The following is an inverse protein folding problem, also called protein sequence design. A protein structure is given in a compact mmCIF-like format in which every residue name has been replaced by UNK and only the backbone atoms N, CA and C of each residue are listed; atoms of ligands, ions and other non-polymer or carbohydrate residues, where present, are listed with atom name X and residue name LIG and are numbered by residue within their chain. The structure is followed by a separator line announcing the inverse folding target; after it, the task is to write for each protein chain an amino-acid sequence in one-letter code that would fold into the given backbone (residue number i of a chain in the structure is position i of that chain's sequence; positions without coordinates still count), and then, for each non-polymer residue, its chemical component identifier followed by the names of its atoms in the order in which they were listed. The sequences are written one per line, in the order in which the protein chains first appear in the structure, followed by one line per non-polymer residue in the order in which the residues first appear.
data_IF_147586269824
#
_entry.id   IF_147586269824
#
_cell.length_a   1.000
_cell.length_b   1.000
_cell.length_c   1.000
_cell.angle_alpha   90.00
_cell.angle_beta   90.00
_cell.angle_gamma   90.00
#
_symmetry.space_group_name_H-M   'P 1'
#
loop_
_entity.id
_entity.type
_entity.pdbx_description
1 polymer ?
#
# COMPACT_ATOMS: atom_id res chain seq x y z
N UNK A 1 5.44 -5.53 14.34
CA UNK A 1 4.02 -4.91 13.72
C UNK A 1 2.40 -4.93 14.46
N UNK A 2 2.30 -6.60 14.68
CA UNK A 2 0.96 -6.40 15.51
C UNK A 2 0.55 -5.98 16.68
N UNK A 3 1.75 -6.31 17.45
CA UNK A 3 1.79 -5.83 18.68
C UNK A 3 1.71 -4.39 18.96
N UNK A 4 2.42 -3.33 17.96
CA UNK A 4 2.58 -1.81 17.95
C UNK A 4 1.32 -1.64 17.49
N UNK A 5 0.27 -1.92 17.17
CA UNK A 5 -1.24 -2.07 15.97
C UNK A 5 -1.83 -2.09 16.99
N UNK A 6 -1.94 -3.51 18.02
CA UNK A 6 -2.56 -3.42 18.90
C UNK A 6 -2.84 -2.46 19.94
N UNK A 7 -1.84 -2.09 20.30
CA UNK A 7 -1.38 -0.99 21.30
C UNK A 7 -2.09 0.70 20.77
N UNK A 8 -1.25 0.48 19.26
CA UNK A 8 -1.98 1.44 18.78
C UNK A 8 -3.43 1.88 18.73
N UNK A 9 -4.26 0.92 18.12
CA UNK A 9 -5.64 0.79 18.28
C UNK A 9 -6.55 0.99 20.03
N UNK A 10 -5.82 0.50 20.38
CA UNK A 10 -6.29 0.50 21.93
C UNK A 10 -6.16 2.11 22.92
N UNK A 11 -5.51 2.38 22.15
CA UNK A 11 -5.33 3.89 22.57
C UNK A 11 -6.26 5.47 21.31
N UNK A 12 -6.55 4.68 20.30
CA UNK A 12 -7.48 5.49 19.21
C UNK A 12 -8.57 6.06 19.94
N UNK A 13 -9.15 7.22 19.64
CA UNK A 13 -10.25 7.88 19.86
C UNK A 13 -11.69 6.85 19.87
N UNK A 14 -12.67 6.87 20.36
CA UNK A 14 -14.10 6.17 20.09
C UNK A 14 -14.27 6.43 18.72
N UNK A 15 -14.03 7.59 18.22
CA UNK A 15 -14.96 7.59 16.84
C UNK A 15 -14.00 7.40 15.73
N UNK A 16 -12.41 6.81 15.86
CA UNK A 16 -11.77 6.14 15.08
C UNK A 16 -11.84 4.95 15.50
N UNK A 17 -11.98 4.02 16.63
CA UNK A 17 -12.60 3.04 16.32
C UNK A 17 -13.65 2.47 15.90
N UNK A 18 -14.42 3.20 16.10
CA UNK A 18 -15.94 2.95 15.17
C UNK A 18 -15.90 2.93 13.82
N UNK A 19 -14.76 3.81 12.96
CA UNK A 19 -14.29 3.75 11.51
C UNK A 19 -13.54 2.47 11.53
N UNK A 20 -12.74 2.21 12.21
CA UNK A 20 -12.20 0.89 11.92
C UNK A 20 -12.79 -0.69 12.16
N UNK A 21 -14.23 -0.38 13.04
CA UNK A 21 -14.82 -1.53 12.99
C UNK A 21 -15.88 -1.57 11.34
N UNK A 22 -15.70 -0.43 10.61
CA UNK A 22 -16.42 -0.32 9.51
C UNK A 22 -16.01 -1.04 8.70
N UNK A 23 -14.24 -0.44 8.59
CA UNK A 23 -13.39 -1.07 7.70
C UNK A 23 -13.80 -2.63 6.71
N UNK A 24 -13.99 -2.45 5.83
CA UNK A 24 -14.32 -3.82 5.11
C UNK A 24 -12.88 -4.78 5.05
N UNK A 25 -13.63 -6.03 5.13
CA UNK A 25 -12.43 -7.61 5.42
C UNK A 25 -10.74 -7.30 4.81
N UNK A 26 -11.26 -6.78 3.38
CA UNK A 26 -10.03 -6.23 2.68
C UNK A 26 -8.84 -5.59 3.41
N UNK A 27 -9.73 -4.56 3.91
CA UNK A 27 -8.68 -3.45 4.26
C UNK A 27 -8.18 -3.84 5.91
N UNK A 28 -9.17 -4.27 6.47
CA UNK A 28 -8.41 -5.37 7.77
C UNK A 28 -7.08 -6.11 7.67
N UNK A 29 -7.53 -6.62 6.27
CA UNK A 29 -6.19 -7.68 5.92
C UNK A 29 -5.14 -7.11 5.11
N UNK A 30 -5.37 -6.22 5.03
CA UNK A 30 -4.07 -5.59 4.63
C UNK A 30 -3.56 -4.74 5.80
N UNK A 31 -4.42 -4.12 6.93
CA UNK A 31 -3.87 -3.64 7.72
C UNK A 31 -3.12 -4.19 8.54
N UNK A 32 -3.57 -5.45 9.05
CA UNK A 32 -3.08 -6.51 10.13
C UNK A 32 -2.26 -7.75 9.37
N UNK A 33 -1.61 -7.36 7.89
CA UNK A 33 -1.32 -8.20 7.36
C UNK A 33 0.66 -8.41 8.01
N UNK A 34 1.15 -9.31 7.62
CA UNK A 34 2.86 -9.23 7.90
C UNK A 34 3.00 -9.03 6.74
N UNK A 35 2.93 -8.86 5.36
CA UNK A 35 3.03 -9.02 4.22
C UNK A 35 2.29 -7.97 3.47
N UNK A 36 1.86 -6.82 3.85
CA UNK A 36 0.83 -6.16 3.15
C UNK A 36 1.51 -5.52 1.79
N UNK A 37 2.98 -5.06 1.64
CA UNK A 37 3.32 -5.17 0.34
C UNK A 37 3.43 -6.12 -0.67
N UNK A 38 3.38 -7.73 -0.27
CA UNK A 38 3.07 -8.38 -1.71
C UNK A 38 1.83 -8.65 -1.76
N UNK A 39 0.78 -7.80 -0.97
CA UNK A 39 -0.57 -7.86 -1.30
C UNK A 39 -0.51 -6.97 -2.25
N UNK A 40 -0.11 -5.44 -1.94
CA UNK A 40 -0.25 -4.39 -3.21
C UNK A 40 0.11 -4.48 -4.34
N UNK A 41 1.63 -5.28 -4.07
CA UNK A 41 2.53 -5.63 -5.62
C UNK A 41 2.10 -6.77 -6.55
N UNK A 42 0.93 -7.76 -5.90
CA UNK A 42 0.61 -8.88 -6.48
C UNK A 42 -0.97 -8.59 -6.88
N UNK A 43 -1.72 -8.10 -5.84
CA UNK A 43 -3.46 -8.54 -6.09
C UNK A 43 -3.89 -6.89 -6.09
N UNK A 44 -3.01 -5.65 -5.74
CA UNK A 44 -2.95 -4.27 -5.53
C UNK A 44 -4.70 -4.22 -4.85
N UNK A 45 -4.98 -2.92 -4.88
CA UNK A 45 -6.64 -2.49 -4.40
C UNK A 45 -7.33 -1.95 -5.41
N UNK A 46 -8.89 -2.55 -5.67
CA UNK A 46 -9.75 -2.27 -6.54
C UNK A 46 -9.99 -0.37 -5.87
N UNK A 47 -10.78 0.64 -6.86
CA UNK A 47 -11.28 1.70 -6.87
C UNK A 47 -11.91 1.45 -5.72
N UNK A 48 -12.90 1.18 -5.04
CA UNK A 48 -13.58 1.22 -4.13
C UNK A 48 -12.70 1.22 -3.18
N UNK A 49 -12.28 0.16 -2.75
CA UNK A 49 -11.59 -0.64 -1.76
C UNK A 49 -10.19 0.67 -1.37
N UNK A 50 -9.64 1.18 -2.20
CA UNK A 50 -8.98 2.00 -2.72
C UNK A 50 -9.62 3.64 -2.09
N UNK A 51 -10.93 3.87 -1.95
CA UNK A 51 -11.82 5.37 -1.85
C UNK A 51 -11.77 4.64 -0.15
N UNK A 52 -11.50 4.04 0.16
CA UNK A 52 -12.22 3.23 1.53
C UNK A 52 -10.92 3.03 2.62
N UNK A 53 -9.76 3.58 2.01
CA UNK A 53 -8.34 3.58 3.03
C UNK A 53 -8.97 4.90 4.09
N UNK A 54 -9.45 5.95 3.23
CA UNK A 54 -9.62 7.00 3.95
C UNK A 54 -10.48 7.12 4.84
N UNK A 55 -11.15 6.01 5.62
CA UNK A 55 -11.65 5.38 6.69
C UNK A 55 -10.23 5.13 7.71
N UNK A 56 -9.30 4.79 7.25
CA UNK A 56 -8.01 4.41 7.89
C UNK A 56 -7.84 5.50 8.79
N UNK A 57 -7.74 5.42 10.05
CA UNK A 57 -7.66 6.57 10.96
C UNK A 57 -5.28 6.71 10.26
N UNK A 58 -4.96 8.27 10.37
CA UNK A 58 -3.68 8.59 9.71
C UNK A 58 -3.04 7.59 10.66
N UNK A 59 -2.38 7.53 11.64
CA UNK A 59 -1.80 6.82 12.62
C UNK A 59 -1.39 5.79 12.17
N UNK A 60 -2.71 5.13 11.78
CA UNK A 60 -2.93 2.96 11.07
C UNK A 60 -1.86 3.46 10.11
N UNK A 61 -2.52 4.32 9.24
CA UNK A 61 -2.11 4.20 7.61
C UNK A 61 -0.61 4.51 7.48
N UNK A 62 0.03 5.18 8.52
CA UNK A 62 1.73 5.63 8.97
C UNK A 62 2.46 4.60 9.30
N UNK A 63 1.63 3.82 10.13
CA UNK A 63 2.25 1.91 10.30
C UNK A 63 2.03 1.03 9.55
N UNK A 64 0.95 1.54 8.43
CA UNK A 64 0.92 0.51 7.46
C UNK A 64 2.31 0.60 6.78
N UNK A 65 1.98 1.65 6.02
CA UNK A 65 3.08 2.64 5.33
C UNK A 65 4.40 2.20 5.69
N UNK A 66 5.05 2.30 7.11
CA UNK A 66 6.23 2.01 7.85
C UNK A 66 6.61 0.45 7.30
N UNK A 67 5.71 -0.56 7.47
CA UNK A 67 5.62 -1.71 7.09
C UNK A 67 6.23 -2.05 5.80
N UNK A 68 5.37 -1.56 5.29
CA UNK A 68 5.62 -1.51 3.38
C UNK A 68 6.85 -1.13 3.01
N UNK A 69 7.39 -0.41 3.63
CA UNK A 69 8.58 0.54 3.02
C UNK A 69 9.82 -0.57 3.90
N UNK A 70 9.61 -0.77 5.38
CA UNK A 70 10.88 -1.62 5.50
C UNK A 70 10.60 -2.88 4.88
N UNK A 71 10.19 -3.39 4.35
CA UNK A 71 9.66 -4.65 3.65
C UNK A 71 10.42 -5.03 1.89
N UNK A 72 9.94 -3.49 1.59
CA UNK A 72 10.45 -3.61 0.35
C UNK A 72 11.46 -2.69 -0.71
N UNK A 73 11.75 -2.62 -1.65
CA UNK A 73 13.20 -2.56 -2.60
C UNK A 73 12.73 -0.86 -2.87
N UNK A 74 13.04 -0.02 -3.19
CA UNK A 74 12.86 1.35 -3.69
C UNK A 74 11.91 0.99 -5.24
N UNK A 75 12.42 0.13 -5.98
CA UNK A 75 11.97 -0.65 -7.10
C UNK A 75 10.63 -1.23 -6.80
N UNK A 76 10.31 -1.68 -5.76
CA UNK A 76 8.96 -2.20 -5.52
C UNK A 76 7.85 -1.20 -4.94
N UNK A 77 8.38 -0.13 -4.21
CA UNK A 77 7.88 0.67 -3.53
C UNK A 77 7.61 1.88 -4.59
N UNK A 78 8.11 2.11 -5.80
CA UNK A 78 7.95 2.79 -7.41
C UNK A 78 6.52 2.15 -7.88
N UNK A 79 6.87 0.79 -7.83
CA UNK A 79 5.51 -0.42 -7.95
C UNK A 79 4.53 0.10 -7.39
N UNK A 80 4.42 0.14 -6.21
CA UNK A 80 2.91 0.08 -5.45
C UNK A 80 2.85 1.36 -5.56
N UNK A 81 3.68 2.55 -5.71
CA UNK A 81 3.03 4.28 -6.06
C UNK A 81 2.22 4.50 -7.27
N UNK A 82 3.15 3.35 -8.68
CA UNK A 82 2.52 3.97 -10.07
C UNK A 82 1.36 2.95 -9.31
N UNK A 83 0.38 1.68 -8.99
CA UNK A 83 -0.69 1.25 -9.09
C UNK A 83 -1.74 2.22 -8.10
N UNK A 84 -1.16 2.81 -7.06
CA UNK A 84 -1.86 3.68 -6.28
C UNK A 84 -2.04 5.09 -7.06
N UNK A 85 -1.42 5.73 -7.37
CA UNK A 85 -1.10 6.66 -8.70
C UNK A 85 -3.04 6.60 -9.52
N UNK A 86 -2.81 5.71 -10.05
CA UNK A 86 -3.82 5.29 -11.01
C UNK A 86 -5.43 5.57 -10.32
N UNK A 87 -5.28 4.90 -9.43
CA UNK A 87 -6.94 4.69 -8.54
C UNK A 87 -6.66 6.57 -7.83
N UNK A 88 -5.62 7.15 -7.94
CA UNK A 88 -6.01 8.23 -6.92
C UNK A 88 -6.03 9.45 -8.41
N UNK A 89 -6.17 8.85 -9.25
CA UNK A 89 -6.18 9.98 -10.75
C UNK A 89 -7.89 9.55 -11.12
N UNK A 90 -7.93 8.47 -11.10
CA UNK A 90 -9.86 8.38 -10.85
C UNK A 90 -10.40 8.66 -9.73
N UNK A 91 -9.68 8.57 -8.64
CA UNK A 91 -11.08 9.32 -7.32
C UNK A 91 -10.83 10.67 -7.69
N UNK A 92 -9.66 11.31 -7.56
CA UNK A 92 -9.96 12.85 -7.57
C UNK A 92 -8.82 13.19 -9.25
N UNK A 93 -9.36 13.60 -9.83
CA UNK A 93 -8.91 14.13 -10.83
C UNK A 93 -8.46 15.67 -10.72
N UNK A 94 -9.03 16.53 -10.56
CA UNK A 94 -8.88 18.11 -9.82
C UNK A 94 -7.94 18.46 -8.98
N UNK A 95 -7.85 17.35 -7.84
CA UNK A 95 -6.42 17.90 -7.05
C UNK A 95 -5.84 16.86 -6.25
N UNK A 96 -5.56 15.45 -7.04
CA UNK A 96 -5.10 14.50 -6.66
C UNK A 96 -3.87 15.31 -5.64
N UNK A 97 -3.14 14.09 -4.57
CA UNK A 97 -2.16 14.09 -3.74
C UNK A 97 -2.09 15.54 -2.87
N UNK A 98 -2.39 16.98 -3.40
CA UNK A 98 -2.35 17.93 -2.75
C UNK A 98 -3.39 17.84 -0.88
N UNK A 99 -4.14 16.84 -0.43
CA UNK A 99 -5.14 17.13 0.39
C UNK A 99 -4.80 15.72 1.13
N UNK A 100 -3.98 16.36 2.54
CA UNK A 100 -4.46 15.51 3.84
C UNK A 100 -3.92 14.13 4.00
N UNK A 101 -4.64 12.81 4.75
CA UNK A 101 -4.54 11.54 4.95
C UNK A 101 -4.73 10.67 4.07
N UNK A 102 -4.90 11.21 2.55
CA UNK A 102 -4.69 9.92 2.00
C UNK A 102 -3.40 9.15 1.40
N UNK A 103 -4.09 7.46 1.43
CA UNK A 103 -2.95 6.57 1.38
C UNK A 103 -1.71 7.00 0.47
N UNK A 104 -1.79 7.26 -0.95
CA UNK A 104 -0.93 7.79 -1.69
C UNK A 104 0.22 9.13 -1.32
N UNK A 105 -0.75 9.78 -0.77
CA UNK A 105 0.09 11.04 -0.27
C UNK A 105 1.15 10.95 0.72
N UNK A 106 0.64 10.12 1.71
CA UNK A 106 1.31 9.39 2.51
C UNK A 106 2.93 8.89 2.63
N UNK A 107 1.74 7.89 1.43
CA UNK A 107 3.05 6.88 1.19
C UNK A 107 4.55 7.84 0.36
N UNK A 108 4.15 8.48 -0.50
CA UNK A 108 4.98 9.31 -1.12
C UNK A 108 5.68 10.29 -0.16
N UNK A 109 5.44 10.81 0.78
CA UNK A 109 5.76 11.64 1.87
C UNK A 109 7.08 10.94 2.56
N UNK A 110 6.43 9.44 3.07
CA UNK A 110 7.03 8.32 3.68
C UNK A 110 8.07 7.93 3.12
N UNK A 111 7.58 7.41 1.70
CA UNK A 111 8.98 7.34 0.95
C UNK A 111 9.77 8.47 0.46
N UNK A 112 10.06 9.56 0.15
CA UNK A 112 10.85 10.18 0.27
C UNK A 112 11.50 11.03 1.79
N UNK A 113 11.16 10.65 2.79
CA UNK A 113 11.71 10.95 4.09
C UNK A 113 12.86 9.61 4.56
N UNK A 114 12.51 8.65 3.90
CA UNK A 114 12.91 6.98 4.03
C UNK A 114 14.45 7.23 2.71
N UNK A 115 14.37 7.76 1.75
CA UNK A 115 15.51 8.06 0.93
C UNK A 115 16.51 9.01 1.29
N UNK A 116 15.71 10.44 1.84
CA UNK A 116 16.93 11.05 2.72
C UNK A 116 17.35 10.54 3.55
N UNK A 117 16.70 9.63 4.18
CA UNK A 117 17.49 9.56 5.93
C UNK A 117 18.81 8.51 5.85
N UNK A 118 20.51 9.21 6.35
CA UNK A 118 21.39 8.56 6.22
C UNK A 118 21.45 7.06 6.47
N UNK A 119 20.33 6.85 7.60
CA UNK A 119 21.02 5.43 7.89
C UNK A 119 20.40 4.42 7.82
N UNK A 120 20.84 3.57 6.63
CA UNK A 120 20.54 2.46 5.96
C UNK A 120 20.29 1.24 7.33
N UNK A 121 20.79 1.16 8.01
CA UNK A 121 21.08 0.18 9.02
C UNK A 121 19.59 -0.15 10.04
N UNK A 122 19.21 1.55 10.36
CA UNK A 122 17.65 1.43 10.85
C UNK A 122 16.20 1.15 10.51
N UNK A 123 15.73 0.36 11.40
CA UNK A 123 13.79 0.42 10.88
C UNK A 123 13.59 1.48 10.42
N UNK A 124 13.00 1.98 9.09
CA UNK A 124 11.80 3.21 9.12
C UNK A 124 11.00 3.81 10.05
N UNK A 125 10.88 4.51 10.55
CA UNK A 125 10.42 5.25 11.21
C UNK A 125 9.73 6.77 10.73
N UNK A 126 8.86 6.95 10.43
CA UNK A 126 8.24 8.34 9.97
C UNK A 126 8.92 9.67 10.58
N UNK A 127 7.91 9.33 11.87
CA UNK A 127 8.24 10.14 12.60
C UNK A 127 9.77 10.98 12.92
N UNK A 128 10.53 9.95 13.17
CA UNK A 128 12.01 10.18 13.52
C UNK A 128 12.85 10.58 12.14
N UNK A 129 12.35 10.03 10.73
CA UNK A 129 13.05 10.39 9.48
C UNK A 129 12.46 11.45 9.29
N UNK A 130 11.22 12.20 9.36
CA UNK A 130 11.18 13.30 9.16
C UNK A 130 12.09 14.64 9.77
N UNK A 131 12.39 14.27 10.67
CA UNK A 131 13.31 15.38 11.52
C UNK A 131 14.79 14.89 11.58
N UNK A 132 15.16 14.51 11.02
CA UNK A 132 16.42 14.13 10.22
C UNK A 132 17.08 13.63 8.47
N UNK A 133 16.19 14.34 7.97
CA UNK A 133 16.17 14.75 6.34
C UNK A 133 17.52 15.15 5.89
N UNK A 134 18.54 14.98 5.26
CA UNK A 134 19.18 15.84 4.80
C UNK A 134 18.14 16.92 3.80
N UNK A 135 17.36 16.68 3.86
CA UNK A 135 16.86 17.95 3.22
C UNK A 135 16.82 19.03 4.53
N UNK A 136 15.86 18.44 5.63
CA UNK A 136 15.98 19.59 6.66
C UNK A 136 17.36 20.07 7.39
N UNK A 137 18.53 18.98 7.04
CA UNK A 137 19.71 19.90 7.52
C UNK A 137 20.41 20.57 6.44
N UNK A 138 20.16 20.52 5.14
CA UNK A 138 20.29 21.27 4.13
C UNK A 138 19.88 22.88 3.89
N UNK A 139 18.43 22.77 4.24
CA UNK A 139 17.67 23.78 4.66
C UNK A 139 17.88 24.77 5.52
N UNK A 140 18.51 24.25 6.39
CA UNK A 140 18.89 24.89 7.01
C UNK A 140 20.67 25.41 7.50
N UNK A 141 21.04 24.80 6.49
CA UNK A 141 22.77 25.49 6.40
C UNK A 141 22.80 25.69 5.06
N UNK A 142 22.08 25.83 4.01
CA UNK A 142 22.61 26.46 2.63
C UNK A 142 22.22 27.13 2.08
N UNK A 143 20.65 28.33 2.66
CA UNK A 143 19.91 29.36 2.17
C UNK A 143 19.14 30.27 3.09
N UNK A 144 20.07 31.63 2.62
CA UNK A 144 19.21 32.33 3.01
C UNK A 144 18.00 33.13 1.93
N UNK A 145 18.05 32.64 0.44
CA UNK A 145 16.93 32.98 -0.32
C UNK A 145 15.48 31.38 -0.48
N UNK A 146 15.73 30.72 0.05
CA UNK A 146 15.00 29.47 0.59
C UNK A 146 14.53 29.10 -1.13
N UNK A 147 15.07 29.28 -2.08
CA UNK A 147 15.15 28.69 -3.66
C UNK A 147 15.07 27.25 -3.86
N UNK A 148 14.16 26.83 -4.68
CA UNK A 148 14.08 25.53 -4.85
C UNK A 148 15.08 24.62 -6.41
N UNK A 149 15.23 25.67 -7.08
CA UNK A 149 16.44 24.96 -7.94
C UNK A 149 17.76 24.54 -7.48
N UNK A 150 18.14 25.22 -6.32
CA UNK A 150 19.52 24.62 -5.52
C UNK A 150 19.11 23.38 -4.48
N UNK A 151 18.05 23.09 -4.76
CA UNK A 151 17.76 21.14 -4.06
C UNK A 151 17.85 20.55 -5.20
N UNK A 152 17.37 20.61 -6.28
CA UNK A 152 17.51 20.16 -7.66
C UNK A 152 18.34 18.73 -7.52
N UNK A 153 19.51 19.06 -7.09
CA UNK A 153 20.88 18.51 -7.50
C UNK A 153 21.14 17.22 -6.00
N UNK A 154 20.40 17.58 -5.15
CA UNK A 154 20.29 16.90 -3.76
C UNK A 154 19.21 15.67 -3.82
N UNK A 155 18.35 16.00 -4.66
CA UNK A 155 16.98 14.82 -4.28
C UNK A 155 17.20 13.48 -4.83
N UNK A 156 17.48 12.48 -3.85
CA UNK A 156 17.64 11.38 -4.37
C UNK A 156 17.00 11.07 -5.95
N UNK A 157 17.69 9.73 -6.42
CA UNK A 157 17.47 9.85 -7.63
C UNK A 157 15.94 8.79 -8.08
N UNK A 158 15.83 8.21 -6.63
CA UNK A 158 14.67 7.58 -6.12
C UNK A 158 13.16 8.08 -6.23
N UNK A 159 13.37 9.16 -5.82
CA UNK A 159 12.18 10.47 -5.33
C UNK A 159 12.21 11.23 -6.44
N UNK A 160 13.16 11.35 -7.68
CA UNK A 160 12.60 11.84 -9.03
C UNK A 160 12.83 10.82 -9.91
N UNK A 161 12.96 9.50 -10.00
CA UNK A 161 11.80 8.56 -10.53
C UNK A 161 10.49 8.40 -10.07
N UNK A 162 10.56 8.84 -9.00
CA UNK A 162 8.75 8.17 -8.00
C UNK A 162 8.24 9.65 -9.28
N UNK A 163 8.60 10.92 -8.71
CA UNK A 163 8.26 11.91 -9.72
C UNK A 163 7.87 12.09 -11.58
N UNK A 164 8.62 11.28 -12.07
CA UNK A 164 8.75 10.78 -13.37
C UNK A 164 7.04 9.83 -13.59
N UNK A 165 7.30 8.83 -12.76
CA UNK A 165 6.22 7.85 -12.41
C UNK A 165 5.05 8.68 -12.45
N UNK A 166 4.70 9.79 -11.42
CA UNK A 166 3.49 10.26 -10.87
C UNK A 166 3.19 10.83 -12.53
N UNK A 167 3.85 11.73 -12.75
CA UNK A 167 3.68 12.68 -14.48
C UNK A 167 3.09 12.06 -15.17
N UNK A 168 3.75 10.62 -15.93
CA UNK A 168 3.77 9.69 -16.89
C UNK A 168 2.36 8.93 -16.61
N UNK A 169 2.08 8.76 -14.96
CA UNK A 169 0.76 7.89 -14.87
C UNK A 169 -0.26 9.26 -15.37
N UNK A 170 0.01 10.13 -14.52
CA UNK A 170 -1.10 11.11 -15.08
C UNK A 170 -1.85 11.78 -16.36
N UNK A 171 -0.48 11.68 -17.14
CA UNK A 171 -0.74 11.49 -18.27
C UNK A 171 -1.85 10.76 -19.00
N UNK A 172 -1.53 9.56 -18.92
CA UNK A 172 -2.12 8.17 -19.27
C UNK A 172 -3.30 8.22 -19.14
N UNK A 173 -3.83 8.58 -17.69
CA UNK A 173 -5.00 8.77 -16.89
C UNK A 173 -6.09 9.73 -16.93
N UNK A 174 -5.70 11.05 -16.92
CA UNK A 174 -6.26 12.31 -16.57
C UNK A 174 -6.41 12.59 -18.01
N UNK A 175 -5.77 12.37 -19.05
CA UNK A 175 -6.06 12.40 -20.89
C UNK A 175 -6.26 13.92 -20.85
N UNK A 176 -7.33 14.48 -21.48
CA UNK A 176 -7.49 15.78 -21.74
C UNK A 176 -7.20 16.53 -20.01
N UNK A 177 -7.63 16.26 -18.97
CA UNK A 177 -7.88 16.87 -17.91
C UNK A 177 -6.05 17.24 -17.54
N UNK A 178 -5.05 16.16 -18.16
CA UNK A 178 -3.66 16.53 -17.83
C UNK A 178 -3.05 17.87 -17.88
N UNK A 179 -3.19 18.86 -18.71
CA UNK A 179 -3.10 19.97 -18.71
C UNK A 179 -3.32 21.02 -17.23
N UNK A 180 -4.50 20.58 -16.81
CA UNK A 180 -5.05 21.25 -15.21
C UNK A 180 -4.19 20.77 -13.81
N UNK A 181 -4.01 19.28 -14.23
CA UNK A 181 -2.94 18.67 -13.39
C UNK A 181 -1.73 19.28 -13.37
N UNK A 182 -1.09 19.43 -14.65
CA UNK A 182 0.38 19.89 -14.91
C UNK A 182 0.15 21.06 -14.78
N UNK A 183 -0.98 22.06 -14.81
CA UNK A 183 -1.14 23.80 -14.32
C UNK A 183 -0.97 23.76 -12.80
N UNK A 184 -1.10 22.73 -12.20
CA UNK A 184 -1.30 22.27 -10.47
C UNK A 184 -0.14 21.82 -9.90
N UNK A 185 0.55 21.39 -10.82
CA UNK A 185 1.73 20.20 -10.70
C UNK A 185 2.66 20.58 -10.03
N UNK A 186 2.78 21.86 -9.16
CA UNK A 186 3.65 21.94 -8.41
C UNK A 186 3.11 21.91 -7.04
N UNK A 187 2.22 21.47 -6.24
CA UNK A 187 1.54 21.00 -5.54
C UNK A 187 1.57 19.03 -5.15
N UNK A 188 1.84 18.51 -6.38
CA UNK A 188 2.64 17.55 -6.39
C UNK A 188 4.25 17.49 -7.17
N UNK A 189 4.86 18.09 -6.06
CA UNK A 189 6.58 18.30 -6.58
C UNK A 189 7.19 17.86 -5.57
N UNK A 190 7.92 16.92 -5.23
CA UNK A 190 9.18 16.42 -4.02
C UNK A 190 9.43 17.78 -3.29
N UNK A 191 9.98 19.33 -3.88
CA UNK A 191 9.91 20.38 -2.65
C UNK A 191 8.45 20.41 -2.30
N UNK A 192 7.35 20.45 -2.62
CA UNK A 192 5.93 20.50 -2.12
C UNK A 192 5.98 19.70 -0.70
N UNK A 193 6.12 18.46 -1.07
CA UNK A 193 6.26 17.52 -0.21
C UNK A 193 7.16 17.29 1.19
N UNK A 194 8.69 18.12 0.47
CA UNK A 194 9.51 18.53 1.48
C UNK A 194 8.78 19.99 2.72
N UNK A 195 8.13 20.76 1.93
CA UNK A 195 7.65 21.52 2.99
C UNK A 195 6.71 21.36 3.84
N UNK A 196 6.21 20.36 3.75
CA UNK A 196 4.61 19.35 4.88
C UNK A 196 5.45 18.78 5.92
N UNK A 197 6.68 18.34 5.49
CA UNK A 197 7.63 17.22 6.37
C UNK A 197 7.99 18.42 6.98
N UNK A 198 8.16 19.26 6.90
CA UNK A 198 8.92 20.90 8.31
C UNK A 198 7.90 21.04 8.92
N UNK A 199 8.74 21.64 10.26
CA UNK A 199 7.92 21.95 11.21
C UNK A 199 6.72 23.31 11.22
N UNK A 200 5.99 23.64 11.95
CA UNK A 200 4.64 24.33 11.36
C UNK A 200 5.69 26.09 11.60
N UNK A 201 5.50 26.96 10.93
CA UNK A 201 6.07 28.02 11.34
C UNK A 201 5.60 28.20 12.53
N UNK A 202 6.18 29.25 13.30
CA UNK A 202 5.99 30.14 14.57
C UNK A 202 5.12 31.14 13.73
N UNK A 203 4.70 32.02 15.05
CA UNK A 203 3.77 33.22 14.40
C UNK A 203 4.57 34.40 14.04
N UNK A 204 5.78 34.13 14.26
CA UNK A 204 6.73 35.14 14.06
C UNK A 204 7.21 35.10 12.61
N UNK A 205 7.86 33.74 12.25
CA UNK A 205 8.33 33.33 11.54
C UNK A 205 7.44 33.40 10.01
N UNK A 206 6.16 33.41 10.03
CA UNK A 206 4.93 33.47 9.42
C UNK A 206 4.72 34.65 9.48
N UNK A 207 5.18 35.71 10.45
CA UNK A 207 5.10 37.15 9.82
C UNK A 207 6.40 37.97 9.03
N UNK A 208 7.33 37.55 8.99
CA UNK A 208 8.60 38.17 8.95
C UNK A 208 9.23 37.46 7.32
N UNK A 209 8.63 36.21 6.42
CA UNK A 209 8.29 36.39 5.75
C UNK A 209 7.72 34.58 5.02
N UNK A 210 7.17 34.31 5.36
CA UNK A 210 6.16 33.20 5.45
C UNK A 210 6.91 32.53 4.14
N UNK A 211 7.73 31.30 4.11
CA UNK A 211 7.87 30.17 2.77
C UNK A 211 7.11 30.25 1.60
N UNK A 212 7.37 31.10 0.72
CA UNK A 212 6.97 30.98 -0.84
C UNK A 212 7.74 30.09 -1.32
N UNK A 213 7.08 29.45 -1.34
CA UNK A 213 7.68 27.86 -2.51
C UNK A 213 6.68 29.06 -3.88
N UNK A 214 7.40 29.52 -4.57
CA UNK A 214 6.80 30.44 -5.53
C UNK A 214 5.89 29.38 -6.22
N UNK A 215 4.16 29.30 -6.36
CA UNK A 215 3.68 28.86 -7.22
C UNK A 215 3.40 28.97 -8.33
N UNK A 216 4.44 28.27 -8.97
CA UNK A 216 4.00 28.09 -10.66
C UNK A 216 2.51 28.18 -11.42
N UNK A 217 2.66 29.38 -12.40
CA UNK A 217 1.51 30.23 -12.38
C UNK A 217 0.89 29.13 -13.62
N UNK A 218 1.26 28.74 -14.34
CA UNK A 218 0.94 27.86 -15.99
C UNK A 218 1.86 26.78 -15.51
N UNK A 219 0.73 25.59 -16.39
CA UNK A 219 1.18 24.47 -17.16
C UNK A 219 2.64 24.37 -17.54
N UNK A 220 2.90 25.47 -18.75
CA UNK A 220 4.33 25.20 -19.41
C UNK A 220 5.21 25.12 -18.38
N UNK A 221 5.09 26.05 -17.21
CA UNK A 221 6.92 26.28 -16.26
C UNK A 221 6.17 25.14 -15.48
N UNK A 222 5.49 24.57 -15.21
CA UNK A 222 5.16 23.39 -14.31
C UNK A 222 5.92 22.00 -14.67
N UNK A 223 5.70 21.93 -16.49
CA UNK A 223 6.42 21.06 -17.36
C UNK A 223 7.72 21.54 -17.37
N UNK A 224 8.32 22.34 -16.95
CA UNK A 224 9.72 22.85 -17.25
C UNK A 224 10.03 22.79 -15.69
N UNK A 225 9.77 22.66 -14.88
CA UNK A 225 10.32 22.71 -13.52
C UNK A 225 10.18 21.00 -13.52
N UNK A 226 9.41 20.27 -13.50
CA UNK A 226 9.48 18.84 -13.91
C UNK A 226 11.20 17.69 -15.00
N UNK A 227 10.99 18.74 -15.69
CA UNK A 227 12.13 18.54 -16.73
C UNK A 227 13.36 18.46 -16.11
N UNK A 228 13.72 19.35 -16.11
CA UNK A 228 14.86 19.92 -14.76
C UNK A 228 14.62 19.52 -13.26
N UNK A 229 13.92 18.79 -12.51
CA UNK A 229 13.85 18.09 -11.56
C UNK A 229 13.91 16.60 -11.90
N UNK A 230 13.50 16.22 -12.82
CA UNK A 230 13.67 14.42 -13.28
C UNK A 230 15.02 14.66 -14.12
N UNK A 231 15.98 15.52 -14.49
CA UNK A 231 16.76 15.46 -15.77
C UNK A 231 18.08 14.33 -14.64
N UNK A 232 18.48 13.47 -15.96
CA UNK A 232 19.53 12.61 -15.89
C UNK A 232 18.96 11.08 -14.98
N UNK A 233 16.94 11.10 -15.02
CA UNK A 233 16.81 10.00 -14.49
C UNK A 233 15.95 9.22 -15.54
N UNK A 234 15.69 7.97 -15.85
CA UNK A 234 15.30 7.12 -16.60
C UNK A 234 13.82 6.50 -15.88
N UNK A 235 12.91 6.44 -16.90
CA UNK A 235 11.33 5.83 -16.67
C UNK A 235 11.58 4.11 -16.13
N UNK A 236 11.22 3.71 -15.01
CA UNK A 236 11.02 2.10 -15.10
C UNK A 236 10.92 1.27 -16.43
N UNK A 237 11.41 0.80 -16.78
CA UNK A 237 11.29 -0.40 -17.53
C UNK A 237 9.46 -0.83 -17.65
N UNK A 238 8.93 -0.84 -16.09
CA UNK A 238 7.25 -1.43 -16.55
C UNK A 238 6.23 -0.37 -16.53
N UNK A 239 6.96 0.81 -16.19
CA UNK A 239 5.53 1.78 -16.87
C UNK A 239 5.40 1.69 -18.08
N UNK A 240 4.25 1.57 -18.29
CA UNK A 240 3.43 2.25 -19.92
C UNK A 240 3.45 0.18 -20.09
N UNK A 241 4.35 -0.44 -19.52
CA UNK A 241 3.80 -1.98 -19.66
C UNK A 241 2.55 -2.80 -19.22
N UNK A 242 1.68 -2.44 -18.63
CA UNK A 242 1.07 -2.70 -17.51
C UNK A 242 0.34 -4.21 -18.17
N UNK A 243 -0.53 -4.29 -19.67
CA UNK A 243 -0.80 -5.90 -19.83
C UNK A 243 0.51 -6.83 -19.63
N UNK A 244 2.19 -6.81 -20.13
CA UNK A 244 2.93 -7.77 -19.21
C UNK A 244 2.86 -8.08 -17.86
N UNK A 245 2.78 -7.24 -17.11
CA UNK A 245 3.00 -7.01 -15.63
C UNK A 245 1.49 -7.78 -15.28
N UNK A 246 0.02 -7.41 -15.40
CA UNK A 246 -0.82 -8.16 -15.08
C UNK A 246 -0.97 -9.26 -15.75
N UNK A 247 -0.59 -9.88 -16.61
CA UNK A 247 -0.24 -11.31 -16.73
C UNK A 247 0.28 -11.88 -15.84
N UNK A 248 1.75 -11.38 -15.88
CA UNK A 248 2.65 -12.56 -15.05
C UNK A 248 1.75 -12.40 -13.60
N UNK A 249 1.42 -11.24 -12.75
CA UNK A 249 0.61 -11.57 -11.70
C UNK A 249 -0.48 -12.26 -11.84
N UNK A 250 -1.39 -12.06 -12.73
CA UNK A 250 -2.49 -13.61 -13.14
C UNK A 250 -1.79 -14.81 -12.87
N UNK A 251 -0.76 -15.20 -13.41
CA UNK A 251 0.23 -16.40 -13.03
C UNK A 251 0.19 -16.92 -12.07
N UNK A 252 1.14 -15.90 -11.47
CA UNK A 252 1.29 -16.21 -9.73
C UNK A 252 0.43 -16.53 -8.87
N UNK A 253 -0.59 -15.49 -8.92
CA UNK A 253 -2.14 -15.90 -8.44
C UNK A 253 -2.76 -17.02 -8.90
N UNK A 254 -2.72 -17.66 -10.16
CA UNK A 254 -3.15 -18.62 -10.17
C UNK A 254 -2.10 -19.99 -9.90
N UNK A 255 -1.23 -19.79 -9.46
CA UNK A 255 -0.24 -20.61 -8.89
C UNK A 255 -0.89 -20.93 -7.72
N UNK A 256 -1.09 -19.61 -6.61
CA UNK A 256 -1.30 -19.77 -5.47
C UNK A 256 -2.52 -20.46 -5.27
N UNK A 257 -3.54 -20.29 -6.09
CA UNK A 257 -4.95 -20.63 -5.48
C UNK A 257 -4.77 -22.25 -6.11
N UNK A 258 -4.06 -22.60 -6.86
CA UNK A 258 -3.91 -24.44 -6.78
C UNK A 258 -3.11 -24.92 -5.88
N UNK A 259 -1.87 -24.46 -4.98
CA UNK A 259 -1.62 -24.34 -3.94
C UNK A 259 -2.35 -24.79 -2.56
N UNK A 260 -2.96 -23.54 -2.67
CA UNK A 260 -3.77 -23.32 -2.20
C UNK A 260 -5.09 -24.23 -1.73
N UNK A 261 -5.44 -24.80 -2.82
CA UNK A 261 -6.25 -25.65 -3.05
C UNK A 261 -5.94 -27.02 -2.79
N UNK A 262 -4.60 -26.86 -2.92
CA UNK A 262 -4.01 -28.68 -2.90
C UNK A 262 -3.42 -29.00 -1.49
N UNK A 263 -2.90 -27.92 -0.49
CA UNK A 263 -3.25 -27.77 0.88
C UNK A 263 -4.55 -27.99 1.81
N UNK A 264 -5.77 -27.41 1.30
CA UNK A 264 -7.08 -27.69 2.07
C UNK A 264 -7.23 -29.12 1.78
N UNK A 265 -6.91 -29.64 0.77
CA UNK A 265 -6.90 -31.34 0.55
C UNK A 265 -6.21 -32.24 1.16
N UNK A 266 -5.03 -31.45 1.48
CA UNK A 266 -3.82 -32.73 2.54
C UNK A 266 -4.31 -32.45 3.95
N UNK A 267 -4.95 -31.21 4.05
CA UNK A 267 -5.42 -31.09 5.91
C UNK A 267 -6.30 -31.95 6.39
N UNK A 268 -5.82 -32.52 7.06
CA UNK A 268 -6.81 -33.11 8.07
C UNK A 268 -7.65 -32.30 9.17
N UNK A 269 -9.10 -31.77 8.35
CA UNK A 269 -9.70 -30.94 9.01
C UNK A 269 -10.77 -31.21 10.23
N UNK A 270 -10.20 -30.75 11.51
CA UNK A 270 -11.61 -31.01 12.62
C UNK A 270 -12.60 -30.08 12.10
N UNK A 271 -13.77 -30.70 12.38
CA UNK A 271 -15.18 -29.91 12.21
C UNK A 271 -16.07 -30.51 13.49
N UNK A 272 -16.45 -29.75 13.86
CA UNK A 272 -17.48 -29.82 15.12
C UNK A 272 -18.57 -30.46 14.96
N UNK A 273 -18.99 -31.36 16.64
CA UNK A 273 -20.28 -32.35 16.10
C UNK A 273 -20.92 -32.24 17.38
N UNK A 274 -22.07 -32.47 17.06
CA UNK A 274 -23.05 -32.94 18.59
C UNK A 274 -23.97 -34.11 17.96
N UNK A 275 -23.67 -35.25 18.72
CA UNK A 275 -24.34 -36.16 18.72
C UNK A 275 -23.71 -36.83 17.10
N UNK A 276 -25.04 -37.33 16.16
CA UNK A 276 -25.02 -37.89 14.72
C UNK A 276 -24.31 -36.48 13.36
N UNK A 277 -24.44 -35.61 14.34
CA UNK A 277 -24.71 -34.64 13.30
C UNK A 277 -23.27 -34.19 13.30
N UNK A 278 -22.46 -34.53 12.45
CA UNK A 278 -20.85 -33.91 11.66
C UNK A 278 -21.11 -32.09 11.15
N UNK A 279 -20.75 -31.45 11.94
CA UNK A 279 -20.54 -30.30 11.05
C UNK A 279 -19.84 -30.33 9.60
N UNK A 280 -19.90 -29.31 8.95
CA UNK A 280 -18.57 -28.83 7.86
C UNK A 280 -19.85 -29.85 6.68
N UNK A 281 -18.85 -29.75 5.79
CA UNK A 281 -19.64 -29.57 4.05
C UNK A 281 -18.58 -31.00 3.80
N UNK A 282 -19.15 -32.33 2.85
CA UNK A 282 -18.30 -33.11 1.96
C UNK A 282 -18.28 -32.12 0.94
N UNK A 283 -16.83 -31.84 0.45
CA UNK A 283 -16.81 -31.65 -1.11
C UNK A 283 -15.04 -32.66 -1.64
N UNK A 284 -15.31 -33.09 -2.31
CA UNK A 284 -14.83 -33.89 -3.25
C UNK A 284 -14.25 -34.98 -2.70
N UNK A 285 -15.17 -35.84 -1.51
CA UNK A 285 -15.22 -37.11 -0.86
C UNK A 285 -14.27 -36.89 0.59
N UNK A 286 -13.95 -35.28 0.29
CA UNK A 286 -13.20 -34.85 2.37
C UNK A 286 -13.99 -33.89 3.06
N UNK A 287 -14.14 -34.22 3.92
CA UNK A 287 -15.27 -33.39 4.97
C UNK A 287 -14.58 -31.73 5.72
N UNK A 288 -14.74 -31.09 4.93
CA UNK A 288 -14.45 -29.79 5.69
C UNK A 288 -15.13 -28.91 6.11
N UNK A 289 -14.34 -27.71 6.90
CA UNK A 289 -15.53 -27.03 7.50
C UNK A 289 -15.99 -25.81 6.63
N UNK A 290 -17.53 -25.63 7.01
CA UNK A 290 -18.16 -24.36 6.49
C UNK A 290 -17.24 -23.31 5.60
N UNK A 291 -16.40 -22.71 6.20
CA UNK A 291 -16.00 -21.43 6.02
C UNK A 291 -14.85 -22.00 4.82
N UNK A 292 -14.23 -23.29 5.03
CA UNK A 292 -13.21 -23.66 4.05
C UNK A 292 -13.40 -23.62 2.89
N UNK A 293 -14.86 -24.53 3.60
CA UNK A 293 -15.73 -24.95 1.60
C UNK A 293 -16.26 -24.01 1.21
N UNK A 294 -16.03 -22.69 1.56
CA UNK A 294 -16.47 -20.92 1.18
C UNK A 294 -15.37 -20.62 0.30
N UNK A 295 -13.97 -20.97 0.67
CA UNK A 295 -12.82 -20.86 -0.34
C UNK A 295 -12.94 -21.34 -1.06
N UNK A 296 -13.30 -22.95 -0.82
CA UNK A 296 -12.73 -23.73 -2.19
C UNK A 296 -14.26 -23.67 -3.64
N UNK A 297 -15.47 -23.59 -3.07
CA UNK A 297 -15.86 -22.50 -3.86
C UNK A 297 -15.89 -21.40 -4.41
N UNK A 298 -15.04 -20.91 -4.14
CA UNK A 298 -14.63 -19.87 -4.34
C UNK A 298 -13.42 -20.38 -5.82
N UNK A 299 -12.31 -21.03 -5.22
CA UNK A 299 -11.85 -21.62 -6.34
C UNK A 299 -12.10 -21.94 -7.36
N UNK A 300 -13.38 -23.08 -7.30
CA UNK A 300 -14.09 -23.25 -8.05
C UNK A 300 -15.01 -22.27 -9.11
N UNK A 301 -15.34 -21.76 -8.25
CA UNK A 301 -15.64 -20.12 -9.48
C UNK A 301 -14.61 -19.83 -10.10
N UNK A 302 -13.51 -19.94 -9.74
CA UNK A 302 -12.15 -19.57 -10.81
C UNK A 302 -11.88 -20.44 -11.40
N UNK A 303 -12.19 -21.45 -11.45
CA UNK A 303 -11.76 -22.45 -12.27
C UNK A 303 -12.26 -23.01 -13.24
N UNK A 304 -13.60 -22.47 -13.43
CA UNK A 304 -15.13 -22.35 -14.16
C UNK A 304 -15.22 -21.18 -14.88
N UNK A 305 -13.85 -20.17 -14.44
CA UNK A 305 -13.72 -19.16 -14.76
C UNK A 305 -14.87 -18.25 -15.01
N UNK A 306 -15.61 -18.40 -13.76
CA UNK A 306 -16.50 -17.42 -12.99
C UNK A 306 -15.97 -15.88 -12.56
N UNK A 307 -14.56 -16.15 -12.27
CA UNK A 307 -13.77 -15.45 -11.42
C UNK A 307 -12.44 -15.30 -11.92
N UNK A 308 -12.08 -14.31 -12.22
CA UNK A 308 -10.26 -14.30 -12.38
C UNK A 308 -9.60 -14.62 -11.28
N UNK A 309 -8.67 -14.71 -11.57
CA UNK A 309 -7.34 -15.00 -10.72
C UNK A 309 -7.41 -13.82 -9.65
N UNK A 310 -7.26 -12.96 -9.62
CA UNK A 310 -7.09 -11.08 -8.02
C UNK A 310 -8.18 -11.69 -7.82
N UNK A 311 -9.98 -11.33 -8.72
CA UNK A 311 -10.66 -11.76 -7.77
C UNK A 311 -11.17 -12.31 -6.95
N UNK A 312 -11.06 -13.87 -7.19
CA UNK A 312 -10.52 -15.08 -6.59
C UNK A 312 -10.19 -14.93 -5.14
N UNK A 313 -8.82 -14.70 -5.49
CA UNK A 313 -7.79 -14.30 -4.06
C UNK A 313 -8.29 -13.39 -3.26
N UNK A 314 -8.46 -12.19 -4.11
CA UNK A 314 -9.63 -11.58 -2.83
C UNK A 314 -10.60 -11.56 -2.15
N UNK A 315 -11.52 -12.74 -2.60
CA UNK A 315 -12.74 -12.89 -2.15
C UNK A 315 -12.28 -13.55 -0.86
N UNK A 316 -11.23 -15.02 -1.42
CA UNK A 316 -10.69 -15.94 -0.15
C UNK A 316 -9.97 -15.11 0.98
N UNK A 317 -9.36 -14.40 0.99
CA UNK A 317 -8.59 -13.28 1.80
C UNK A 317 -9.92 -12.22 3.00
N UNK A 318 -11.28 -12.22 1.73
CA UNK A 318 -12.68 -11.68 2.62
C UNK A 318 -12.96 -12.46 3.40
N UNK A 319 -13.12 -13.98 2.80
CA UNK A 319 -13.79 -15.09 3.19
C UNK A 319 -13.11 -15.30 4.90
N UNK A 320 -11.66 -15.34 4.65
CA UNK A 320 -10.93 -15.41 5.88
C UNK A 320 -10.76 -14.61 7.00
N UNK A 321 -10.62 -13.22 6.43
CA UNK A 321 -10.74 -12.00 7.30
C UNK A 321 -12.12 -12.05 8.17
N UNK A 322 -13.57 -12.21 7.56
CA UNK A 322 -14.38 -12.07 8.03
C UNK A 322 -14.65 -13.73 9.14
N UNK A 323 -13.68 -14.78 8.28
CA UNK A 323 -14.00 -16.41 9.78
C UNK A 323 -13.22 -15.22 11.39
N UNK A 324 -11.82 -14.60 11.14
CA UNK A 324 -11.50 -14.11 12.28
C UNK A 324 -12.01 -13.22 12.94
N UNK A 325 -12.72 -12.39 12.57
CA UNK A 325 -13.55 -11.17 13.08
C UNK A 325 -14.76 -11.51 13.74
N UNK A 326 -15.41 -12.74 13.25
CA UNK A 326 -17.04 -13.39 13.89
C UNK A 326 -16.22 -14.61 13.88
N UNK A 327 -15.50 -15.59 14.64
CA UNK A 327 -15.39 -16.73 14.48
C UNK A 327 -16.34 -17.72 15.08
N UNK A 328 -17.00 -18.60 14.32
CA UNK A 328 -17.87 -19.58 14.86
C UNK A 328 -17.20 -20.64 15.95
N UNK A 329 -19.07 -21.05 16.53
CA UNK A 329 -18.74 -21.89 17.77
C UNK A 329 -18.40 -22.79 17.29
N UNK A 330 -17.08 -23.72 17.83
CA UNK A 330 -16.26 -24.54 17.49
C UNK A 330 -15.13 -24.36 16.36
N UNK A 331 -15.03 -23.38 16.17
CA UNK A 331 -13.58 -22.92 14.82
C UNK A 331 -12.60 -23.52 15.96
N UNK A 332 -11.60 -24.03 15.32
CA UNK A 332 -10.37 -25.11 15.91
C UNK A 332 -9.06 -24.18 15.93
N UNK A 333 -8.02 -24.36 16.42
CA UNK A 333 -6.63 -23.56 16.28
C UNK A 333 -6.31 -23.88 14.79
N UNK A 334 -6.62 -25.28 14.45
CA UNK A 334 -6.09 -25.18 13.28
C UNK A 334 -6.67 -24.43 11.83
N UNK A 335 -8.17 -24.16 11.89
CA UNK A 335 -8.62 -23.55 11.00
C UNK A 335 -8.82 -22.50 11.39
N UNK A 336 -8.47 -21.53 12.76
CA UNK A 336 -7.84 -20.31 13.11
C UNK A 336 -6.16 -19.90 12.68
N UNK A 337 -5.30 -20.83 12.42
CA UNK A 337 -4.09 -20.60 11.46
C UNK A 337 -4.06 -20.80 10.06
N UNK A 338 -5.32 -21.62 9.76
CA UNK A 338 -5.17 -21.19 8.17
C UNK A 338 -5.79 -20.18 7.66
N UNK A 339 -7.12 -19.62 8.64
CA UNK A 339 -7.56 -18.23 8.25
C UNK A 339 -6.93 -17.13 8.34
N UNK A 340 -6.10 -17.42 9.11
CA UNK A 340 -4.38 -16.17 9.41
C UNK A 340 -3.52 -16.28 8.18
N UNK A 341 -2.88 -17.60 7.99
CA UNK A 341 -2.23 -17.08 6.75
C UNK A 341 -2.55 -16.52 5.85
N UNK A 342 -4.16 -16.84 5.12
CA UNK A 342 -4.12 -16.10 4.62
C UNK A 342 -4.61 -14.38 4.54
N UNK A 343 -5.33 -14.03 5.49
CA UNK A 343 -5.45 -12.73 6.02
C UNK A 343 -4.03 -12.17 5.83
N UNK A 344 -3.34 -12.95 6.30
CA UNK A 344 -1.67 -11.86 6.50
C UNK A 344 -0.73 -11.97 5.39
N UNK A 345 -1.49 -12.70 3.85
CA UNK A 345 -0.69 -12.60 2.92
C UNK A 345 0.31 -13.54 2.90
N UNK A 346 0.82 -14.12 3.89
CA UNK A 346 1.65 -15.21 3.65
C UNK A 346 1.73 -16.40 2.93
N UNK A 347 0.28 -16.38 2.25
CA UNK A 347 0.37 -17.11 0.56
C UNK A 347 1.00 -16.72 -0.68
N UNK A 348 1.37 -15.54 -0.47
CA UNK A 348 1.75 -14.38 -1.18
C UNK A 348 3.50 -14.40 -1.51
N UNK A 349 3.90 -15.00 -0.07
CA UNK A 349 5.05 -15.33 -0.04
C UNK A 349 6.19 -15.89 -1.17
N UNK A 350 6.91 -15.94 -1.98
CA UNK A 350 7.95 -16.16 -2.71
C UNK A 350 8.12 -17.57 -2.45
N UNK A 351 8.17 -18.28 -3.74
CA UNK A 351 8.68 -20.01 -3.38
C UNK A 351 10.17 -20.16 -2.89
N UNK A 352 10.48 -19.40 -3.01
CA UNK A 352 12.01 -19.06 -1.81
C UNK A 352 12.52 -18.95 -0.41
N UNK A 353 11.13 -17.87 -0.24
CA UNK A 353 10.87 -17.49 1.44
C UNK A 353 10.06 -18.56 2.06
N UNK A 354 9.52 -19.67 1.60
CA UNK A 354 8.36 -20.83 1.61
C UNK A 354 9.36 -21.74 2.09
N UNK A 355 11.00 -22.26 1.08
CA UNK A 355 11.52 -23.33 1.29
C UNK A 355 12.76 -22.56 2.15
N UNK A 356 12.94 -21.72 2.68
CA UNK A 356 13.62 -20.76 4.04
C UNK A 356 12.94 -21.40 4.99
N UNK A 357 11.81 -21.00 5.11
CA UNK A 357 10.98 -20.88 6.55
C UNK A 357 11.06 -22.56 6.48
N UNK A 358 10.90 -23.86 5.72
CA UNK A 358 10.68 -24.94 5.89
C UNK A 358 12.20 -25.59 6.12
N UNK A 359 13.45 -25.34 6.54
CA UNK A 359 14.49 -25.28 6.85
C UNK A 359 15.04 -24.72 8.28
N UNK A 360 13.87 -24.03 8.83
CA UNK A 360 14.18 -22.93 9.77
C UNK A 360 12.87 -23.64 10.88
N UNK A 361 12.24 -25.01 10.53
CA UNK A 361 11.14 -24.89 11.64
C UNK A 361 11.62 -26.87 11.93
#
# INVERSE_FOLDING_TARGET
MRQNLQELIARLPKRDKEQLDKLNPKLKSLLFSNHPERYLLTIGLDFQTYKQTNLIPEQLKILLLENILNSTSAEDTLKIIHHLLKLEFQANNTDPIRSGNRLIGLLMRSFIAKEETQNESEYFNYERAVNYTNFQKNFNARNKDKKLQNYVDVIPDNVKRMWLIMQKTAELELKNDYPNFAAKGLVSTPPFHYTQMLPANTLEEARANALEIPVVTTAKEGEQTLKELTQGVTLPVWVGKNKDMQDKLKIEVTTFLNELKADIKKTSWQVAGFGIFKGGLINEGQRVPHRVDKILNTIKQFEERKLDAVSAYDDIVGHAQEALISPRRGQHKTTTNFYQKIANHNWLATREELTVTQLSL
#
